data_IF_457657860647
#
_entry.id   IF_457657860647
#
_cell.length_a   1.000
_cell.length_b   1.000
_cell.length_c   1.000
_cell.angle_alpha   90.00
_cell.angle_beta   90.00
_cell.angle_gamma   90.00
#
_symmetry.space_group_name_H-M   'P 1'
#
loop_
_entity.id
_entity.type
_entity.pdbx_description
1 polymer ?
#
# COMPACT_ATOMS: atom_id res chain seq x y z
N UNK A 1 -5.71 36.08 -74.51
CA UNK A 1 -5.91 34.39 -74.24
C UNK A 1 -5.51 34.32 -73.25
N UNK A 2 -6.15 34.00 -72.04
CA UNK A 2 -5.46 33.20 -71.08
C UNK A 2 -4.31 32.84 -70.31
N UNK A 3 -4.84 33.49 -69.08
CA UNK A 3 -3.69 32.26 -67.61
C UNK A 3 -4.97 32.75 -66.20
N UNK A 4 -5.57 31.57 -66.38
CA UNK A 4 -5.75 31.35 -65.50
C UNK A 4 -5.51 30.56 -63.94
N UNK A 5 -5.41 31.62 -63.66
CA UNK A 5 -4.61 31.10 -62.13
C UNK A 5 -5.11 30.67 -60.76
N UNK A 6 -5.36 29.23 -61.16
CA UNK A 6 -5.78 28.23 -60.55
C UNK A 6 -5.38 28.70 -58.94
N UNK A 7 -6.28 28.84 -57.89
CA UNK A 7 -5.94 28.77 -56.32
C UNK A 7 -5.68 27.21 -56.20
N UNK A 8 -4.17 27.12 -55.89
CA UNK A 8 -3.87 25.82 -55.20
C UNK A 8 -4.70 25.85 -53.76
N UNK A 9 -5.71 24.79 -53.86
CA UNK A 9 -6.64 24.35 -52.57
C UNK A 9 -5.12 23.62 -51.49
N UNK A 10 -4.76 24.58 -50.80
CA UNK A 10 -4.01 23.86 -50.26
C UNK A 10 -4.64 23.06 -48.77
N UNK A 11 -4.54 21.93 -48.72
CA UNK A 11 -5.36 21.04 -47.73
C UNK A 11 -4.74 21.23 -46.81
N UNK A 12 -5.33 22.08 -46.00
CA UNK A 12 -5.28 22.39 -44.60
C UNK A 12 -5.51 21.20 -44.08
N UNK A 13 -4.76 19.79 -44.30
CA UNK A 13 -4.61 18.63 -42.65
C UNK A 13 -4.85 19.12 -41.39
N UNK A 14 -6.01 18.99 -41.07
CA UNK A 14 -6.36 19.36 -39.31
C UNK A 14 -5.19 18.89 -38.41
N UNK A 15 -4.70 19.42 -37.71
CA UNK A 15 -3.99 19.25 -36.89
C UNK A 15 -4.40 18.66 -35.31
N UNK A 16 -5.68 18.69 -35.54
CA UNK A 16 -7.02 18.67 -34.08
C UNK A 16 -6.80 16.97 -34.08
N UNK A 17 -6.87 16.09 -35.07
CA UNK A 17 -6.79 15.01 -34.56
C UNK A 17 -5.80 14.34 -33.60
N UNK A 18 -4.62 14.51 -34.20
CA UNK A 18 -3.05 14.11 -32.97
C UNK A 18 -3.24 14.96 -31.86
N UNK A 19 -3.98 16.01 -31.77
CA UNK A 19 -4.00 16.29 -30.28
C UNK A 19 -5.25 15.66 -29.21
N UNK A 20 -6.15 15.35 -30.23
CA UNK A 20 -7.38 14.42 -29.36
C UNK A 20 -6.65 13.42 -28.92
N UNK A 21 -6.14 12.76 -29.56
CA UNK A 21 -5.62 10.90 -29.45
C UNK A 21 -4.13 11.11 -28.49
N UNK A 22 -3.51 12.04 -28.37
CA UNK A 22 -2.28 12.60 -27.06
C UNK A 22 -3.47 12.73 -26.33
N UNK A 23 -4.43 13.64 -26.13
CA UNK A 23 -5.22 13.49 -25.29
C UNK A 23 -5.81 12.58 -23.91
N UNK A 24 -6.36 11.46 -24.95
CA UNK A 24 -6.85 10.60 -24.79
C UNK A 24 -6.03 9.38 -23.88
N UNK A 25 -4.77 9.56 -24.55
CA UNK A 25 -3.93 8.55 -23.65
C UNK A 25 -3.18 9.11 -22.83
N UNK A 26 -2.92 10.29 -22.73
CA UNK A 26 -2.37 11.01 -21.49
C UNK A 26 -3.84 10.67 -20.66
N UNK A 27 -4.83 11.05 -20.52
CA UNK A 27 -6.40 10.62 -19.62
C UNK A 27 -6.41 9.45 -19.30
N UNK A 28 -5.98 8.01 -20.03
CA UNK A 28 -5.89 6.24 -19.73
C UNK A 28 -5.00 6.47 -18.98
N UNK A 29 -3.62 6.62 -19.04
CA UNK A 29 -2.59 6.88 -18.43
C UNK A 29 -2.33 7.40 -16.98
N UNK A 30 -3.29 8.56 -16.84
CA UNK A 30 -3.49 9.34 -15.31
C UNK A 30 -4.46 8.55 -15.13
N UNK A 31 -5.39 7.73 -15.26
CA UNK A 31 -6.36 6.90 -14.25
C UNK A 31 -5.82 5.40 -14.00
N UNK A 32 -4.45 5.26 -14.60
CA UNK A 32 -3.72 3.86 -13.95
C UNK A 32 -2.48 4.42 -13.31
N UNK A 33 -2.40 5.64 -13.25
CA UNK A 33 -1.44 5.99 -11.99
C UNK A 33 -1.70 6.36 -10.79
N UNK A 34 -3.32 6.45 -10.83
CA UNK A 34 -4.43 6.80 -9.67
C UNK A 34 -4.82 5.54 -9.41
N UNK A 35 -5.43 4.58 -10.41
CA UNK A 35 -5.59 2.81 -9.80
C UNK A 35 -4.81 2.54 -9.13
N UNK A 36 -3.35 2.69 -8.75
CA UNK A 36 -2.31 2.19 -7.69
C UNK A 36 -2.94 2.91 -6.76
N UNK A 37 -3.84 2.50 -5.92
CA UNK A 37 -4.29 2.49 -4.69
C UNK A 37 -3.34 1.69 -4.14
N UNK A 38 -2.43 1.88 -3.30
CA UNK A 38 -1.66 1.01 -2.73
C UNK A 38 -3.01 1.10 -1.11
N UNK A 39 -3.35 -0.13 -0.83
CA UNK A 39 -4.64 0.05 -0.09
C UNK A 39 -4.30 1.00 1.10
N UNK A 40 -4.76 1.82 1.43
CA UNK A 40 -4.44 2.78 2.63
C UNK A 40 -5.01 1.78 3.67
N UNK A 41 -3.94 0.39 3.89
CA UNK A 41 -4.14 -0.88 4.58
C UNK A 41 -4.36 -0.17 6.01
N UNK A 42 -5.46 0.31 6.60
CA UNK A 42 -6.12 1.02 7.62
C UNK A 42 -5.01 0.77 8.32
N UNK A 43 -4.23 2.06 9.33
CA UNK A 43 -2.88 1.76 9.46
C UNK A 43 -3.63 1.47 10.70
N UNK A 44 -2.16 0.45 11.15
CA UNK A 44 -2.69 -1.12 12.16
C UNK A 44 -2.17 -0.07 13.20
N UNK A 45 -3.19 0.42 14.39
CA UNK A 45 -3.10 0.05 15.53
C UNK A 45 -2.02 -0.03 16.33
N UNK A 46 -1.90 -1.57 16.32
CA UNK A 46 -1.32 -2.33 17.33
C UNK A 46 0.37 -2.86 16.55
N UNK A 47 1.21 -3.35 16.88
CA UNK A 47 2.30 -3.79 16.73
C UNK A 47 2.29 -5.10 16.01
N UNK A 48 1.52 -6.22 16.12
CA UNK A 48 1.22 -7.35 16.33
C UNK A 48 0.25 -6.93 14.73
N UNK A 49 -0.96 -6.25 14.44
CA UNK A 49 -1.42 -5.98 12.93
C UNK A 49 -0.90 -5.78 12.22
N UNK A 50 0.07 -4.95 12.80
CA UNK A 50 0.97 -3.89 11.65
C UNK A 50 2.22 -5.22 10.94
N UNK A 51 2.71 -5.81 11.70
CA UNK A 51 3.39 -6.76 11.31
C UNK A 51 2.80 -7.71 10.45
N UNK A 52 1.62 -8.22 10.81
CA UNK A 52 0.57 -9.37 10.18
C UNK A 52 -0.16 -8.56 8.66
N UNK A 53 0.41 -7.45 8.11
CA UNK A 53 -0.32 -7.11 7.15
C UNK A 53 1.07 -7.68 5.96
N UNK A 54 2.36 -7.49 6.73
CA UNK A 54 3.67 -8.50 5.73
C UNK A 54 3.90 -10.16 6.06
N UNK A 55 2.67 -10.65 6.41
CA UNK A 55 2.92 -12.10 7.11
C UNK A 55 4.05 -11.94 7.89
N UNK A 56 4.19 -11.79 8.59
CA UNK A 56 4.96 -11.54 10.05
C UNK A 56 4.39 -11.03 11.44
N UNK A 57 5.34 -11.62 12.23
CA UNK A 57 5.25 -11.14 13.82
C UNK A 57 5.73 -10.15 14.40
N UNK A 58 4.90 -9.81 15.33
CA UNK A 58 5.83 -8.43 16.33
C UNK A 58 5.41 -9.31 17.94
N UNK A 59 6.69 -9.97 18.31
CA UNK A 59 6.24 -10.89 19.80
C UNK A 59 6.97 -10.17 21.18
N UNK A 60 6.66 -10.33 22.18
CA UNK A 60 7.45 -10.11 23.34
C UNK A 60 7.63 -11.04 24.13
N UNK A 61 8.71 -11.14 25.16
CA UNK A 61 8.33 -12.12 26.43
C UNK A 61 7.58 -11.79 27.22
N UNK A 62 6.88 -13.30 27.76
CA UNK A 62 6.17 -13.12 28.80
C UNK A 62 6.55 -14.34 29.80
N UNK A 63 6.71 -13.38 31.04
CA UNK A 63 6.84 -13.95 32.71
C UNK A 63 5.08 -14.44 33.14
N UNK A 64 5.56 -15.41 33.42
CA UNK A 64 4.11 -15.91 34.34
C UNK A 64 3.69 -15.33 35.29
N UNK A 65 4.66 -15.19 36.52
CA UNK A 65 4.88 -13.73 37.78
C UNK A 65 3.84 -12.35 37.27
N UNK A 66 3.88 -12.32 35.85
CA UNK A 66 3.44 -11.09 35.92
C UNK A 66 1.49 -11.17 35.09
N UNK A 67 0.85 -12.57 34.83
CA UNK A 67 -0.06 -12.78 33.67
C UNK A 67 -1.21 -12.08 35.29
N UNK A 68 -0.78 -12.20 36.59
CA UNK A 68 -1.91 -11.17 37.37
C UNK A 68 -1.91 -9.53 37.45
N UNK A 69 -1.19 -9.11 36.83
CA UNK A 69 -0.91 -7.56 36.68
C UNK A 69 -2.09 -7.26 35.00
N UNK A 70 -3.07 -6.65 35.52
CA UNK A 70 -4.03 -6.23 34.47
C UNK A 70 -3.43 -5.00 33.76
N UNK A 71 -2.67 -4.54 33.96
CA UNK A 71 -2.06 -3.83 32.93
C UNK A 71 -0.92 -4.04 32.45
N UNK A 72 -0.08 -5.57 32.50
CA UNK A 72 0.84 -6.05 31.74
C UNK A 72 -0.06 -6.70 30.69
N UNK A 73 -0.77 -7.59 30.62
CA UNK A 73 -1.82 -8.59 30.24
C UNK A 73 -2.71 -7.93 29.24
N UNK A 74 -3.20 -6.44 29.92
CA UNK A 74 -3.89 -5.56 28.74
C UNK A 74 -3.24 -5.62 27.51
N UNK A 75 -1.91 -4.81 27.86
CA UNK A 75 -0.92 -4.33 26.61
C UNK A 75 -0.37 -5.53 25.97
N UNK A 76 0.27 -6.82 26.78
CA UNK A 76 0.36 -8.02 26.21
C UNK A 76 -0.76 -8.35 24.94
N UNK A 77 -1.76 -8.75 25.24
CA UNK A 77 -3.06 -9.02 24.49
C UNK A 77 -3.11 -8.65 23.58
N UNK A 78 -3.22 -6.88 23.69
CA UNK A 78 -3.09 -5.52 22.22
C UNK A 78 -2.43 -5.91 21.46
N UNK A 79 -0.93 -5.80 22.12
CA UNK A 79 0.07 -5.40 20.82
C UNK A 79 0.55 -6.51 20.00
N UNK A 80 1.14 -7.65 21.27
CA UNK A 80 1.42 -8.84 20.13
C UNK A 80 1.06 -9.72 19.97
N UNK A 81 1.41 -10.54 18.89
CA UNK A 81 0.54 -11.63 18.15
C UNK A 81 1.63 -12.72 18.47
N UNK A 82 2.87 -12.57 18.80
CA UNK A 82 3.59 -14.12 19.62
C UNK A 82 4.49 -14.06 20.55
N UNK A 83 4.19 -15.52 21.16
CA UNK A 83 4.94 -14.59 22.66
C UNK A 83 6.48 -16.46 23.03
N UNK A 84 7.36 -15.27 23.33
CA UNK A 84 8.21 -16.59 24.50
C UNK A 84 8.22 -16.36 25.55
N UNK A 85 8.21 -17.32 26.32
CA UNK A 85 8.32 -17.59 27.65
C UNK A 85 9.69 -17.13 27.90
N UNK A 86 9.90 -15.94 28.87
CA UNK A 86 10.98 -15.49 30.09
C UNK A 86 11.86 -16.57 30.37
N UNK A 87 11.48 -17.50 31.57
CA UNK A 87 11.74 -17.94 31.50
C UNK A 87 11.56 -19.57 31.91
N UNK A 88 10.05 -19.54 31.84
CA UNK A 88 9.39 -20.84 32.63
C UNK A 88 9.59 -21.97 31.06
N UNK A 89 10.50 -22.06 30.23
CA UNK A 89 10.51 -22.73 29.19
C UNK A 89 12.25 -23.12 29.29
N UNK A 90 12.73 -22.66 30.44
CA UNK A 90 14.38 -23.02 30.39
C UNK A 90 14.34 -24.32 31.18
N UNK A 91 15.83 -24.61 31.15
CA UNK A 91 16.16 -26.22 31.72
C UNK A 91 15.33 -26.14 33.25
N UNK A 92 16.63 -25.25 33.87
CA UNK A 92 16.02 -25.07 35.18
C UNK A 92 14.49 -24.96 35.49
N UNK A 93 13.79 -24.24 34.66
CA UNK A 93 12.41 -24.09 35.33
C UNK A 93 11.29 -25.52 34.18
N UNK A 94 11.91 -26.66 34.06
CA UNK A 94 11.60 -27.63 33.26
C UNK A 94 11.50 -28.95 33.34
N UNK A 95 12.75 -29.01 34.43
CA UNK A 95 13.82 -30.47 34.92
C UNK A 95 14.25 -29.96 36.23
#
# INVERSE_FOLDING_TARGET
MDSNATPLDRLRRPRRGRVLLAGALGVLGAITAVAVSVPADAAASTLGAAAAQSGRYFGTAISANKLSDSNYTTIANREFNMVTAENEMKIDATE
#
